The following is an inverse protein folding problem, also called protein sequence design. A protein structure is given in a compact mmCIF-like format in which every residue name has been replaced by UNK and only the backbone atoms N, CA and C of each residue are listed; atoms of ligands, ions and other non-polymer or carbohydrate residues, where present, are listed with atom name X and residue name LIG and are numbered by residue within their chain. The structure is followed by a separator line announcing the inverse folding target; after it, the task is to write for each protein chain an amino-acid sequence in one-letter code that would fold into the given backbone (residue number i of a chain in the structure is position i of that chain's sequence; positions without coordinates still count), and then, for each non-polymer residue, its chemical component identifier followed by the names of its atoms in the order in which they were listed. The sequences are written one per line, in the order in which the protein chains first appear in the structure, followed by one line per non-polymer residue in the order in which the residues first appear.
data_IF_973286099999
#
_entry.id   IF_973286099999
#
_cell.length_a   1.000
_cell.length_b   1.000
_cell.length_c   1.000
_cell.angle_alpha   90.00
_cell.angle_beta   90.00
_cell.angle_gamma   90.00
#
_symmetry.space_group_name_H-M   'P 1'
#
loop_
_entity.id
_entity.type
_entity.pdbx_description
1 polymer ?
#
# COMPACT_ATOMS: atom_id res chain seq x y z
N UNK A 1 -15.40 30.35 5.58
CA UNK A 1 -16.44 30.43 6.01
C UNK A 1 -17.91 29.79 6.41
N UNK A 2 -17.58 28.56 5.49
CA UNK A 2 -18.67 27.61 6.27
C UNK A 2 -18.48 26.45 7.47
N UNK A 3 -17.72 26.25 7.19
CA UNK A 3 -16.10 25.93 8.83
C UNK A 3 -16.69 26.98 10.04
N UNK A 4 -16.76 28.34 10.06
CA UNK A 4 -16.60 29.07 10.98
C UNK A 4 -18.32 29.30 11.30
N UNK A 5 -19.45 28.87 10.64
CA UNK A 5 -20.84 28.90 11.01
C UNK A 5 -20.90 27.79 11.74
N UNK A 6 -20.24 26.85 11.78
CA UNK A 6 -20.29 25.14 12.27
C UNK A 6 -19.82 25.45 13.78
N UNK A 7 -19.22 26.43 13.88
CA UNK A 7 -18.41 26.25 15.70
C UNK A 7 -19.42 27.15 16.36
N UNK A 8 -20.35 27.80 16.18
CA UNK A 8 -21.26 28.83 17.08
C UNK A 8 -22.85 27.71 17.57
N UNK A 9 -22.95 26.55 17.67
CA UNK A 9 -24.16 26.19 17.42
C UNK A 9 -24.30 24.75 17.88
N UNK A 10 -24.37 24.90 19.62
CA UNK A 10 -24.22 23.53 20.19
C UNK A 10 -25.16 22.15 20.41
N UNK A 11 -26.51 22.64 19.74
CA UNK A 11 -27.61 21.50 19.19
C UNK A 11 -27.41 20.83 18.31
N UNK A 12 -26.34 21.44 17.33
CA UNK A 12 -26.29 20.70 16.06
C UNK A 12 -25.08 19.78 16.40
N UNK A 13 -24.43 20.24 17.35
CA UNK A 13 -23.14 19.01 17.73
C UNK A 13 -23.56 17.14 18.06
N UNK A 14 -24.98 17.34 18.40
CA UNK A 14 -25.47 15.92 19.35
C UNK A 14 -25.68 15.12 18.32
N UNK A 15 -26.34 15.84 17.01
CA UNK A 15 -27.07 15.26 16.15
C UNK A 15 -25.67 14.48 14.89
N UNK A 16 -24.36 15.48 15.04
CA UNK A 16 -23.70 14.67 14.01
C UNK A 16 -22.21 14.21 14.59
N UNK A 17 -22.19 13.91 16.26
CA UNK A 17 -21.53 13.44 16.84
C UNK A 17 -21.48 11.81 16.98
N UNK A 18 -22.57 11.20 16.36
CA UNK A 18 -22.17 9.94 16.10
C UNK A 18 -21.93 9.48 14.69
N UNK A 19 -21.87 10.72 14.01
CA UNK A 19 -21.19 10.46 12.42
C UNK A 19 -19.75 10.64 12.58
N UNK A 20 -19.58 11.89 13.55
CA UNK A 20 -18.23 12.25 13.63
C UNK A 20 -17.42 10.97 14.18
N UNK A 21 -17.46 10.18 15.02
CA UNK A 21 -17.24 8.78 15.69
C UNK A 21 -17.10 7.93 14.75
N UNK A 22 -17.79 7.34 13.94
CA UNK A 22 -18.17 6.54 13.40
C UNK A 22 -17.32 6.72 12.05
N UNK A 23 -17.31 8.18 11.57
CA UNK A 23 -16.56 7.87 10.12
C UNK A 23 -14.84 7.81 10.09
N UNK A 24 -13.97 8.55 11.49
CA UNK A 24 -12.90 7.84 11.38
C UNK A 24 -12.36 5.97 11.39
N UNK A 25 -13.55 5.89 12.30
CA UNK A 25 -13.27 4.32 12.52
C UNK A 25 -13.67 3.41 11.32
N UNK A 26 -14.01 3.80 10.23
CA UNK A 26 -14.45 3.24 9.14
C UNK A 26 -13.35 3.65 8.34
N UNK A 27 -12.94 4.62 8.22
CA UNK A 27 -11.89 5.05 6.92
C UNK A 27 -10.35 4.31 7.93
N UNK A 28 -10.43 3.85 9.12
CA UNK A 28 -9.23 2.72 9.21
C UNK A 28 -9.85 1.20 9.22
N UNK A 29 -10.64 1.24 9.26
CA UNK A 29 -10.96 -0.32 9.14
C UNK A 29 -11.06 -0.65 7.87
N UNK A 30 -11.31 0.66 7.09
CA UNK A 30 -11.06 0.09 5.39
C UNK A 30 -9.74 0.00 5.10
N UNK A 31 -9.02 1.18 5.51
CA UNK A 31 -7.43 1.10 4.77
C UNK A 31 -6.79 -0.26 5.23
N UNK A 32 -7.45 -1.04 6.81
CA UNK A 32 -6.55 -2.03 7.47
C UNK A 32 -7.08 -3.60 6.19
N UNK A 33 -8.06 -3.37 5.62
CA UNK A 33 -9.05 -4.05 4.60
C UNK A 33 -7.98 -4.66 3.34
N UNK A 34 -7.84 -3.17 2.93
CA UNK A 34 -7.08 -2.91 2.02
C UNK A 34 -5.49 -3.53 2.07
N UNK A 35 -5.13 -2.75 3.01
CA UNK A 35 -3.35 -3.21 3.74
C UNK A 35 -3.00 -4.91 3.41
N UNK A 36 -4.29 -5.49 4.24
CA UNK A 36 -3.95 -6.94 4.46
C UNK A 36 -4.61 -7.79 3.24
N UNK A 37 -5.19 -7.29 2.50
CA UNK A 37 -5.59 -8.21 0.97
C UNK A 37 -4.51 -7.74 0.29
N UNK A 38 -3.67 -6.63 -0.06
CA UNK A 38 -2.14 -6.59 -0.34
C UNK A 38 -1.15 -7.27 -0.28
N UNK A 39 -1.53 -7.47 0.77
CA UNK A 39 -0.40 -8.33 1.78
C UNK A 39 -0.23 -9.93 1.33
N UNK A 40 -1.68 -10.20 1.36
CA UNK A 40 -1.49 -11.40 0.85
C UNK A 40 -1.64 -11.66 -0.54
N UNK A 41 -1.95 -10.92 -1.82
CA UNK A 41 -1.61 -10.81 -3.05
C UNK A 41 -0.21 -10.97 -2.85
N UNK A 42 0.53 -9.55 -2.37
CA UNK A 42 1.72 -9.67 -2.92
C UNK A 42 2.62 -11.05 -2.98
N UNK A 43 2.11 -11.65 -1.21
CA UNK A 43 2.77 -13.17 -0.72
C UNK A 43 3.07 -13.71 -2.16
N UNK A 44 1.68 -13.80 -2.59
CA UNK A 44 1.45 -14.60 -4.09
C UNK A 44 2.34 -14.77 -4.89
N UNK A 45 2.50 -13.17 -5.40
CA UNK A 45 3.66 -12.58 -6.45
C UNK A 45 4.69 -13.29 -5.93
N UNK A 46 5.03 -13.04 -4.68
CA UNK A 46 7.11 -12.85 -4.30
C UNK A 46 6.88 -14.59 -4.53
N UNK A 47 5.92 -15.37 -3.63
CA UNK A 47 6.03 -16.71 -4.10
C UNK A 47 6.61 -17.41 -5.64
N UNK A 48 5.74 -16.95 -6.53
CA UNK A 48 5.55 -17.36 -7.59
C UNK A 48 6.96 -16.95 -8.42
N UNK A 49 7.53 -15.76 -8.28
CA UNK A 49 9.28 -15.16 -7.97
C UNK A 49 9.71 -15.94 -7.80
N UNK A 50 9.86 -16.59 -6.22
CA UNK A 50 10.80 -17.80 -6.00
C UNK A 50 10.86 -19.13 -6.86
N UNK A 51 9.69 -19.21 -7.16
CA UNK A 51 9.73 -20.33 -7.84
C UNK A 51 10.01 -20.44 -9.49
N UNK A 52 9.97 -19.09 -9.91
CA UNK A 52 10.17 -18.83 -11.03
C UNK A 52 11.91 -19.00 -10.93
N UNK A 53 12.13 -18.35 -10.19
CA UNK A 53 14.23 -18.59 -9.82
C UNK A 53 14.64 -20.01 -9.51
N UNK A 54 14.08 -20.18 -8.73
CA UNK A 54 14.02 -21.84 -8.57
C UNK A 54 14.09 -23.14 -9.65
N UNK A 55 13.42 -22.64 -10.65
CA UNK A 55 13.15 -23.68 -11.97
C UNK A 55 13.90 -23.10 -12.62
N UNK A 56 14.43 -21.82 -13.14
CA UNK A 56 15.01 -21.59 -13.94
C UNK A 56 16.79 -21.08 -13.68
N UNK A 57 16.54 -21.01 -12.09
CA UNK A 57 17.86 -20.39 -12.14
C UNK A 57 18.30 -19.02 -12.22
N UNK A 58 17.39 -18.22 -12.44
CA UNK A 58 17.55 -16.39 -12.64
C UNK A 58 16.14 -16.15 -12.23
N UNK A 59 15.83 -14.54 -11.93
CA UNK A 59 15.07 -14.14 -11.36
C UNK A 59 14.41 -13.85 -13.07
N UNK A 60 12.60 -13.56 -12.86
CA UNK A 60 11.87 -13.23 -14.41
C UNK A 60 12.18 -11.75 -14.28
N UNK A 61 12.45 -11.22 -15.81
CA UNK A 61 12.88 -9.57 -16.42
C UNK A 61 11.77 -9.04 -16.17
N UNK A 62 10.48 -9.13 -15.96
CA UNK A 62 9.72 -8.72 -15.81
C UNK A 62 8.16 -9.83 -15.34
N UNK A 63 7.31 -9.42 -14.19
CA UNK A 63 5.98 -10.20 -13.84
C UNK A 63 5.53 -11.13 -14.62
N UNK A 64 5.74 -10.28 -15.69
CA UNK A 64 4.41 -11.26 -17.02
C UNK A 64 5.12 -12.22 -17.35
N UNK A 65 6.45 -12.51 -17.03
CA UNK A 65 7.18 -14.13 -17.11
C UNK A 65 6.91 -15.12 -16.32
N UNK A 66 6.07 -14.94 -15.10
CA UNK A 66 5.54 -15.83 -14.11
C UNK A 66 4.04 -16.52 -15.01
N UNK A 67 4.32 -17.86 -14.79
CA UNK A 67 3.53 -19.16 -15.03
C UNK A 67 2.15 -19.02 -15.23
N UNK A 68 1.91 -18.54 -13.58
CA UNK A 68 0.43 -18.82 -12.51
C UNK A 68 -0.03 -17.44 -13.13
N UNK A 69 0.49 -16.21 -13.09
CA UNK A 69 -0.12 -14.79 -13.56
C UNK A 69 -0.68 -14.65 -12.45
N UNK A 70 -0.22 -14.67 -11.45
CA UNK A 70 -0.89 -14.19 -10.11
C UNK A 70 -1.42 -12.69 -10.05
N UNK A 71 -2.56 -12.27 -9.66
CA UNK A 71 -3.07 -10.91 -9.34
C UNK A 71 -2.18 -9.73 -8.84
N UNK A 72 -1.39 -9.04 -9.50
CA UNK A 72 -0.27 -8.49 -9.01
C UNK A 72 -1.19 -6.71 -9.23
N UNK A 73 -2.13 -6.30 -9.21
CA UNK A 73 -2.63 -5.46 -9.04
C UNK A 73 -2.79 -4.81 -7.33
N UNK A 74 -2.08 -3.57 -7.53
CA UNK A 74 -1.96 -2.83 -6.27
C UNK A 74 -3.41 -1.57 -6.22
N UNK A 75 -4.16 -1.69 -5.24
CA UNK A 75 -5.30 -1.07 -4.75
C UNK A 75 -5.17 0.02 -4.51
N UNK A 76 -3.81 0.83 -4.35
CA UNK A 76 -3.77 2.09 -4.47
C UNK A 76 -3.98 3.11 -5.69
N UNK A 77 -3.09 2.15 -6.67
CA UNK A 77 -2.48 2.94 -8.12
C UNK A 77 -3.85 2.48 -9.09
N UNK A 78 -4.42 1.19 -8.97
CA UNK A 78 -5.09 0.62 -9.43
C UNK A 78 -4.04 -0.40 -10.88
N UNK A 79 -2.88 0.03 -11.16
CA UNK A 79 -1.66 -0.55 -11.69
C UNK A 79 -1.17 -1.79 -10.96
N UNK A 80 -0.10 -2.77 -12.12
CA UNK A 80 0.50 -3.75 -11.26
C UNK A 80 1.49 -2.89 -10.24
N UNK A 81 1.91 -4.44 -9.33
CA UNK A 81 2.44 -3.98 -8.38
C UNK A 81 4.00 -3.59 -9.00
N UNK A 82 5.05 -2.93 -8.13
CA UNK A 82 6.34 -2.64 -8.58
C UNK A 82 7.06 -3.55 -8.24
N UNK A 83 8.32 -4.07 -9.64
CA UNK A 83 9.03 -4.91 -9.52
C UNK A 83 10.56 -4.67 -10.07
N UNK A 84 11.27 -4.64 -9.39
CA UNK A 84 12.61 -4.17 -9.90
C UNK A 84 13.90 -5.39 -9.24
N UNK A 85 14.77 -5.69 -10.18
CA UNK A 85 15.83 -6.40 -9.91
C UNK A 85 16.84 -6.22 -9.63
N UNK A 86 17.34 -6.15 -8.29
CA UNK A 86 18.73 -6.00 -8.16
C UNK A 86 19.94 -6.14 -8.54
N UNK A 87 21.52 -5.54 -8.59
CA UNK A 87 22.28 -6.01 -8.98
C UNK A 87 23.05 -7.14 -8.50
N UNK A 88 22.54 -7.76 -7.19
CA UNK A 88 23.04 -8.95 -6.51
C UNK A 88 22.64 -9.78 -6.62
N UNK A 89 21.38 -9.69 -7.11
CA UNK A 89 20.65 -11.25 -7.74
C UNK A 89 19.66 -11.27 -7.08
N UNK A 90 19.06 -10.15 -6.64
CA UNK A 90 17.61 -10.23 -5.15
C UNK A 90 16.46 -9.21 -6.11
N UNK A 91 15.36 -9.10 -5.40
CA UNK A 91 14.90 -7.85 -6.35
C UNK A 91 14.14 -7.38 -4.94
N UNK A 92 13.39 -6.67 -5.92
CA UNK A 92 12.44 -5.31 -4.63
C UNK A 92 10.95 -5.49 -5.48
N UNK A 93 9.78 -5.49 -4.54
CA UNK A 93 8.03 -5.64 -4.88
C UNK A 93 7.87 -4.99 -3.82
N UNK A 94 6.86 -4.12 -4.73
CA UNK A 94 6.03 -2.92 -3.65
C UNK A 94 4.99 -2.12 -4.76
N UNK A 95 4.56 -1.82 -3.29
CA UNK A 95 3.17 -0.62 -3.81
C UNK A 95 3.55 0.95 -3.70
N UNK A 96 3.35 1.95 -4.32
CA UNK A 96 3.43 3.13 -4.16
C UNK A 96 2.54 3.86 -3.36
N UNK A 97 2.34 2.69 -2.71
CA UNK A 97 1.41 3.54 -1.20
C UNK A 97 -0.06 4.74 -1.97
N UNK A 98 -0.48 4.93 -0.97
CA UNK A 98 -1.69 6.48 -1.06
C UNK A 98 -1.28 7.67 -1.76
N UNK A 99 0.33 8.18 -1.50
CA UNK A 99 0.47 9.14 -2.12
C UNK A 99 1.06 9.25 -3.75
N UNK A 100 0.80 8.32 -4.65
CA UNK A 100 0.94 7.27 -5.35
C UNK A 100 2.52 8.64 -6.16
N UNK A 101 3.23 8.53 -5.35
CA UNK A 101 4.66 8.60 -5.28
C UNK A 101 5.60 7.74 -5.83
N UNK A 102 6.04 7.43 -6.67
CA UNK A 102 7.34 6.48 -6.74
C UNK A 102 8.08 6.65 -5.98
N UNK A 103 8.48 6.23 -5.09
CA UNK A 103 10.06 6.60 -4.21
C UNK A 103 11.33 5.42 -4.47
N UNK A 104 10.98 4.80 -5.33
CA UNK A 104 11.72 3.71 -5.92
C UNK A 104 11.76 2.26 -5.06
N UNK A 105 10.23 2.52 -3.90
CA UNK A 105 10.96 1.09 -3.09
C UNK A 105 11.61 0.89 -1.77
N UNK A 106 11.63 2.32 -1.40
CA UNK A 106 12.63 2.85 0.14
C UNK A 106 11.84 3.38 0.86
N UNK A 107 11.78 2.33 1.90
CA UNK A 107 10.99 2.05 3.05
C UNK A 107 11.53 2.81 4.22
N UNK A 108 12.89 3.59 4.11
CA UNK A 108 12.84 4.39 4.88
C UNK A 108 12.11 5.56 5.26
N UNK A 109 11.29 5.44 5.98
CA UNK A 109 10.12 5.87 7.21
C UNK A 109 11.35 7.24 7.75
N UNK A 110 11.56 8.25 7.94
CA UNK A 110 11.54 9.35 7.79
C UNK A 110 11.20 9.57 9.01
N UNK A 111 12.32 9.15 10.28
CA UNK A 111 11.69 8.80 11.79
C UNK A 111 11.35 10.44 12.35
N UNK A 112 10.26 10.62 11.49
CA UNK A 112 9.71 12.10 12.42
C UNK A 112 8.66 12.28 12.41
N UNK A 113 7.77 11.71 13.83
CA UNK A 113 6.65 11.16 14.07
C UNK A 113 5.75 12.04 14.05
N UNK A 114 5.58 13.25 13.94
CA UNK A 114 4.78 14.29 14.04
C UNK A 114 4.19 15.15 12.83
N UNK A 115 4.57 14.86 11.54
CA UNK A 115 3.04 15.34 10.25
C UNK A 115 2.61 13.74 9.92
N UNK A 116 1.77 14.18 9.71
CA UNK A 116 0.60 12.97 8.95
C UNK A 116 1.35 12.87 7.61
N UNK A 117 2.26 11.65 7.88
CA UNK A 117 3.05 11.12 7.03
C UNK A 117 1.76 9.93 5.71
N UNK A 118 1.69 10.66 4.51
CA UNK A 118 1.07 10.31 3.32
C UNK A 118 1.84 9.05 3.17
N UNK A 119 1.28 7.40 3.18
CA UNK A 119 2.20 6.43 3.83
C UNK A 119 2.94 6.40 2.20
N UNK A 120 4.46 6.69 2.51
CA UNK A 120 5.48 5.82 1.51
C UNK A 120 5.32 4.90 0.85
N UNK A 121 5.92 4.28 0.39
CA UNK A 121 6.43 3.24 -0.77
C UNK A 121 6.02 2.45 0.27
N UNK A 122 4.90 1.27 0.32
CA UNK A 122 4.92 0.15 0.53
C UNK A 122 5.65 -1.38 0.14
N UNK A 123 6.56 -1.96 1.03
CA UNK A 123 7.79 -2.66 0.39
C UNK A 123 6.93 -4.10 1.43
N UNK A 124 6.88 -4.81 -0.08
CA UNK A 124 6.63 -6.20 0.71
C UNK A 124 7.72 -7.24 0.19
N UNK A 125 8.76 -7.26 -0.34
CA UNK A 125 10.31 -7.58 -0.36
C UNK A 125 11.16 -6.39 -0.49
N UNK A 126 12.59 -6.88 -0.40
CA UNK A 126 13.11 -7.87 0.68
C UNK A 126 12.48 -7.32 1.99
N UNK A 127 12.58 -7.80 3.14
CA UNK A 127 11.66 -7.41 4.30
C UNK A 127 12.31 -7.78 5.65
#
# INVERSE_FOLDING_TARGET
EVLDAFNKNPEKRGRFALIANVLPDLSRADRMIRETAMTQRAAVVVLDILEFKAKHGELPARLGMLEQKPDATDAYSGLNLRYTVLDDGDFTLYSIGENLIDDGGNAEATDQADEVSTADDIVYWPR
#
